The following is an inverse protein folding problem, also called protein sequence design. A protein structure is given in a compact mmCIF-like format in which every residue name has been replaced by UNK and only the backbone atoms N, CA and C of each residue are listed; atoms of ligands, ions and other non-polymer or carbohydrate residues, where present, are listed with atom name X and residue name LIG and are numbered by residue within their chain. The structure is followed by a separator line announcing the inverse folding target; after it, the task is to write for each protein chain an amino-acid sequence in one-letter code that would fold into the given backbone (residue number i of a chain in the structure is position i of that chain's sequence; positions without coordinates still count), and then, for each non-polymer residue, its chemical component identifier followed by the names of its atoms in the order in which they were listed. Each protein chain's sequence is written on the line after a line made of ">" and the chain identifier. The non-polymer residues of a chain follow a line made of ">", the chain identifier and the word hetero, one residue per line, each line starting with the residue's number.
data_IF_574810120415
#
_entry.id   IF_574810120415
#
_cell.length_a   1.000
_cell.length_b   1.000
_cell.length_c   1.000
_cell.angle_alpha   90.00
_cell.angle_beta   90.00
_cell.angle_gamma   90.00
#
_symmetry.space_group_name_H-M   'P 1'
#
loop_
_entity.id
_entity.type
_entity.pdbx_description
1 polymer ?
#
# COMPACT_ATOMS: atom_id res chain seq x y z
N UNK A 1 12.94 -13.44 9.71
CA UNK A 1 12.02 -12.42 9.71
C UNK A 1 12.86 -11.16 9.05
N UNK A 2 12.56 -10.56 7.90
CA UNK A 2 13.27 -9.66 7.40
C UNK A 2 13.73 -7.90 8.52
N UNK A 3 14.47 -7.36 8.17
CA UNK A 3 15.01 -6.08 8.65
C UNK A 3 13.43 -5.36 9.27
N UNK A 4 13.09 -4.44 10.81
CA UNK A 4 12.73 -3.44 10.66
C UNK A 4 12.20 -2.86 9.40
N UNK A 5 13.06 -2.02 9.01
CA UNK A 5 13.37 -0.80 7.87
C UNK A 5 12.63 -1.36 6.85
N UNK A 6 12.70 -2.55 6.32
CA UNK A 6 11.97 -3.37 5.50
C UNK A 6 10.54 -3.79 5.33
N UNK A 7 10.08 -3.32 6.66
CA UNK A 7 8.54 -3.51 6.81
C UNK A 7 7.67 -2.28 5.59
N UNK A 8 8.21 -1.13 5.68
CA UNK A 8 8.19 0.12 5.70
C UNK A 8 7.85 1.28 4.57
N UNK A 9 6.79 1.04 4.10
CA UNK A 9 6.62 2.09 2.66
C UNK A 9 6.53 3.81 3.21
N UNK A 10 7.13 4.59 2.52
CA UNK A 10 6.97 6.05 3.12
C UNK A 10 5.92 6.81 1.80
N UNK A 11 5.09 6.93 2.31
CA UNK A 11 3.79 7.62 1.33
C UNK A 11 3.97 9.30 1.40
N UNK A 12 3.43 9.85 0.15
CA UNK A 12 3.07 11.56 0.03
C UNK A 12 2.26 11.38 -1.17
N UNK A 13 0.79 11.10 -0.47
CA UNK A 13 -0.34 11.34 -1.05
C UNK A 13 -1.02 12.20 -1.11
N UNK A 14 -0.70 13.51 -0.25
CA UNK A 14 -1.60 14.69 0.25
C UNK A 14 -1.32 15.24 -1.07
N UNK A 15 -2.91 16.17 -1.61
CA UNK A 15 -3.04 17.39 -2.44
C UNK A 15 -1.97 18.65 -2.84
N UNK A 16 -1.07 18.90 -1.63
CA UNK A 16 -0.61 19.91 -1.28
C UNK A 16 1.12 19.46 -1.35
N UNK A 17 1.38 18.72 -1.85
CA UNK A 17 2.79 18.17 -1.89
C UNK A 17 3.55 18.67 -2.97
N UNK A 18 4.82 18.78 -2.65
CA UNK A 18 5.56 19.49 -3.73
C UNK A 18 6.28 18.66 -3.81
N UNK A 19 7.12 19.05 -4.95
CA UNK A 19 8.69 18.42 -5.31
C UNK A 19 9.19 17.91 -4.83
N UNK A 20 9.81 19.22 -3.85
CA UNK A 20 10.86 19.13 -2.81
C UNK A 20 10.40 18.24 -1.49
N UNK A 21 9.10 17.73 -1.26
CA UNK A 21 8.63 17.22 -0.06
C UNK A 21 8.67 15.76 -0.94
N UNK A 22 8.80 15.53 -2.18
CA UNK A 22 9.30 14.32 -2.94
C UNK A 22 10.61 13.73 -3.08
N UNK A 23 11.50 14.95 -3.10
CA UNK A 23 12.95 14.73 -2.75
C UNK A 23 13.30 14.64 -1.71
N UNK A 24 12.59 15.05 -0.65
CA UNK A 24 13.13 14.94 0.92
C UNK A 24 12.80 13.13 0.70
N UNK A 25 11.30 12.61 0.51
CA UNK A 25 10.85 12.05 0.54
C UNK A 25 11.75 10.50 0.20
N UNK A 26 12.54 10.36 -1.12
CA UNK A 26 13.32 9.74 -1.44
C UNK A 26 14.44 9.44 -1.10
N UNK A 27 14.75 10.67 -0.45
CA UNK A 27 16.42 11.24 0.40
C UNK A 27 16.35 10.05 1.43
N UNK A 28 15.25 10.13 2.61
CA UNK A 28 14.84 9.78 3.77
C UNK A 28 14.66 7.99 3.00
N UNK A 29 14.03 8.08 2.32
CA UNK A 29 13.77 6.02 1.90
C UNK A 29 15.44 5.33 1.81
N UNK A 30 16.33 6.01 1.03
CA UNK A 30 17.32 5.75 0.80
C UNK A 30 18.03 5.56 2.60
N UNK A 31 17.95 6.38 2.90
CA UNK A 31 19.00 7.04 4.32
C UNK A 31 18.42 5.87 5.02
N UNK A 32 17.67 5.42 5.38
CA UNK A 32 16.86 4.56 6.33
C UNK A 32 16.46 3.16 5.81
N UNK A 33 16.42 2.98 4.48
CA UNK A 33 16.84 1.97 3.56
C UNK A 33 15.20 1.26 3.74
N UNK A 34 14.55 1.87 3.41
CA UNK A 34 13.17 1.46 3.42
C UNK A 34 12.66 0.42 2.30
N UNK A 35 11.79 -0.40 2.20
CA UNK A 35 11.27 -1.20 1.40
C UNK A 35 10.76 -0.42 0.32
N UNK A 36 10.10 0.21 0.31
CA UNK A 36 9.55 0.93 -0.83
C UNK A 36 9.19 2.67 -0.57
N UNK A 37 8.61 3.42 -1.11
CA UNK A 37 7.79 4.88 -1.24
C UNK A 37 6.73 4.49 -1.67
N UNK A 38 5.31 5.21 -1.82
CA UNK A 38 4.55 5.74 -2.48
C UNK A 38 4.19 6.83 -2.58
N UNK A 39 4.07 7.16 -4.38
CA UNK A 39 3.05 8.88 -4.36
C UNK A 39 2.79 8.84 -5.14
N UNK A 40 1.82 9.67 -5.13
CA UNK A 40 0.90 10.06 -6.52
C UNK A 40 1.73 9.88 -8.12
N UNK A 41 0.97 9.50 -9.15
CA UNK A 41 1.47 9.39 -10.76
C UNK A 41 2.40 10.35 -10.93
N UNK A 42 2.27 11.61 -10.59
CA UNK A 42 3.21 13.04 -11.20
C UNK A 42 4.38 13.19 -10.69
N UNK A 43 4.20 12.07 -9.68
CA UNK A 43 5.80 12.10 -9.29
C UNK A 43 6.80 10.92 -9.42
N UNK A 44 5.85 10.18 -10.10
CA UNK A 44 6.49 9.09 -11.07
C UNK A 44 8.07 9.20 -11.81
N UNK A 45 8.18 10.42 -12.64
CA UNK A 45 9.22 10.28 -13.67
C UNK A 45 10.31 11.18 -12.48
N UNK A 46 9.81 11.62 -11.93
CA UNK A 46 10.83 12.26 -10.59
C UNK A 46 11.51 10.98 -10.06
N UNK A 47 11.17 10.37 -8.91
CA UNK A 47 11.16 9.12 -8.46
C UNK A 47 11.99 8.11 -9.27
N UNK A 48 11.26 8.09 -10.63
CA UNK A 48 12.42 7.02 -11.44
C UNK A 48 13.34 7.57 -11.82
N UNK A 49 14.00 8.84 -11.73
CA UNK A 49 15.18 9.55 -12.27
C UNK A 49 16.25 9.57 -11.42
N UNK A 50 15.69 9.06 -9.85
CA UNK A 50 16.46 9.30 -8.62
C UNK A 50 16.87 7.76 -8.03
N UNK A 51 15.95 7.10 -8.15
CA UNK A 51 15.30 5.90 -7.62
C UNK A 51 15.59 4.46 -8.14
N UNK A 52 15.97 4.49 -9.71
CA UNK A 52 15.82 3.81 -10.48
C UNK A 52 16.95 2.08 -10.30
N UNK A 53 18.15 2.42 -10.03
CA UNK A 53 19.03 2.05 -9.44
C UNK A 53 19.58 1.38 -8.28
N UNK A 54 18.58 2.10 -7.22
CA UNK A 54 18.44 2.00 -5.35
C UNK A 54 16.91 0.76 -5.50
N UNK A 55 17.91 0.04 -4.04
CA UNK A 55 16.99 -1.16 -3.51
C UNK A 55 15.62 -0.45 -2.91
N UNK A 56 15.08 0.61 -3.23
CA UNK A 56 13.68 1.18 -2.96
C UNK A 56 12.66 1.25 -3.56
N UNK A 57 11.60 0.42 -3.72
CA UNK A 57 10.38 -0.05 -4.68
C UNK A 57 9.96 1.43 -4.63
N UNK A 58 9.61 2.15 -6.03
CA UNK A 58 8.83 2.95 -6.95
C UNK A 58 7.19 2.56 -6.86
N UNK A 59 6.76 2.84 -5.82
CA UNK A 59 4.80 2.70 -5.76
C UNK A 59 4.35 3.51 -5.68
N UNK A 60 3.12 3.42 -6.30
CA UNK A 60 1.51 4.58 -6.55
C UNK A 60 0.55 3.79 -6.45
N UNK A 61 -0.47 5.29 -6.59
CA UNK A 61 -1.68 4.50 -6.24
C UNK A 61 -2.78 4.93 -7.53
N UNK A 62 -3.88 4.14 -8.03
CA UNK A 62 -4.86 4.41 -8.81
C UNK A 62 -6.38 4.46 -8.48
N UNK A 63 -7.02 4.88 -9.41
CA UNK A 63 -8.20 5.13 -8.35
C UNK A 63 -8.68 6.02 -7.26
N UNK A 64 -7.19 6.55 -6.80
CA UNK A 64 -7.54 7.12 -5.70
C UNK A 64 -8.09 8.49 -5.35
N UNK A 65 -8.63 8.66 -3.66
CA UNK A 65 -8.51 7.44 -2.55
C UNK A 65 -10.21 7.09 -3.14
N UNK A 66 -10.95 7.39 -3.75
CA UNK A 66 -12.38 6.92 -3.20
C UNK A 66 -12.24 5.67 -4.28
N UNK A 67 -11.88 5.45 -5.12
CA UNK A 67 -12.58 4.26 -5.98
C UNK A 67 -13.54 4.22 -7.07
N UNK A 68 -13.94 5.18 -7.07
CA UNK A 68 -15.43 5.66 -7.84
C UNK A 68 -15.06 6.00 -9.10
N UNK A 69 -14.33 5.89 -10.18
CA UNK A 69 -14.00 6.07 -11.28
C UNK A 69 -13.97 5.25 -12.02
N UNK A 70 -14.14 5.05 -13.61
CA UNK A 70 -14.48 3.95 -13.93
C UNK A 70 -13.41 2.67 -14.28
N UNK A 71 -13.77 1.47 -14.60
CA UNK A 71 -12.67 0.55 -14.90
C UNK A 71 -11.72 1.06 -16.42
N UNK A 72 -11.84 2.08 -17.26
CA UNK A 72 -11.44 2.37 -18.31
C UNK A 72 -10.76 3.59 -17.53
N UNK A 73 -11.08 4.08 -16.56
CA UNK A 73 -10.05 5.14 -15.71
C UNK A 73 -8.91 4.66 -15.58
N UNK A 74 -9.09 3.84 -14.78
CA UNK A 74 -8.29 2.73 -13.71
C UNK A 74 -7.01 2.36 -14.75
N UNK A 75 -7.45 1.85 -15.42
CA UNK A 75 -6.50 0.89 -16.56
C UNK A 75 -5.76 2.43 -17.19
N UNK A 76 -6.55 3.80 -17.61
CA UNK A 76 -5.59 5.08 -18.36
C UNK A 76 -4.23 5.27 -17.06
N UNK A 77 -4.61 5.52 -16.14
CA UNK A 77 -4.29 5.64 -14.77
C UNK A 77 -2.93 4.70 -14.41
N UNK A 78 -3.45 3.11 -14.40
CA UNK A 78 -2.41 2.33 -14.53
C UNK A 78 -1.32 1.81 -15.72
N UNK A 79 -2.01 2.18 -17.04
CA UNK A 79 -0.79 2.63 -17.83
C UNK A 79 0.08 3.37 -17.67
N UNK A 80 -0.22 4.89 -17.66
CA UNK A 80 0.54 5.93 -17.42
C UNK A 80 1.87 5.59 -16.50
N UNK A 81 1.13 4.68 -14.75
CA UNK A 81 1.63 4.47 -14.15
C UNK A 81 2.94 3.35 -14.42
N UNK A 82 2.99 2.47 -15.44
CA UNK A 82 3.70 1.75 -16.00
C UNK A 82 4.29 1.91 -16.46
N UNK A 83 4.69 3.21 -17.73
CA UNK A 83 5.33 3.93 -18.37
C UNK A 83 6.44 4.74 -17.66
N UNK A 84 5.68 5.58 -16.99
CA UNK A 84 6.72 6.24 -15.50
C UNK A 84 7.14 5.52 -14.90
N UNK A 85 7.45 4.00 -14.86
CA UNK A 85 8.20 3.20 -14.52
C UNK A 85 7.81 2.91 -12.83
N UNK A 86 6.92 2.98 -12.42
CA UNK A 86 5.66 1.91 -11.04
C UNK A 86 6.62 0.85 -11.17
N UNK A 87 6.69 0.32 -9.90
CA UNK A 87 6.74 -1.23 -9.75
C UNK A 87 6.31 -2.01 -8.84
N UNK A 88 5.16 -1.05 -8.14
CA UNK A 88 4.38 -1.56 -7.59
C UNK A 88 2.92 -0.27 -7.59
N UNK A 89 1.80 -0.81 -7.91
CA UNK A 89 0.91 -0.31 -7.88
C UNK A 89 -0.58 -0.62 -7.00
N UNK A 90 -1.20 -0.02 -6.11
CA UNK A 90 -2.33 -0.09 -5.70
C UNK A 90 -2.96 0.68 -6.00
N UNK A 91 -4.98 -0.13 -6.57
CA UNK A 91 -5.70 0.16 -6.61
C UNK A 91 -7.05 0.45 -5.36
N UNK A 92 -7.62 1.46 -5.64
CA UNK A 92 -8.74 1.30 -4.58
C UNK A 92 -10.07 0.56 -5.64
N UNK A 93 -10.78 -0.05 -4.74
CA UNK A 93 -11.70 -0.75 -5.27
C UNK A 93 -12.98 -0.15 -5.32
N UNK A 94 -14.18 -0.35 -6.05
CA UNK A 94 -15.00 0.19 -5.89
C UNK A 94 -16.07 -0.08 -4.89
N UNK A 95 -15.29 0.72 -4.01
CA UNK A 95 -16.45 -0.09 -2.55
C UNK A 95 -17.98 0.03 -2.50
N UNK A 96 -18.45 1.02 -3.28
CA UNK A 96 -20.03 1.03 -3.25
C UNK A 96 -20.34 0.40 -4.29
N UNK A 97 -19.96 -0.54 -5.34
CA UNK A 97 -20.11 -1.80 -5.99
C UNK A 97 -19.92 -3.25 -4.75
N UNK A 98 -18.98 -3.14 -3.97
CA UNK A 98 -18.68 -4.38 -3.25
C UNK A 98 -19.67 -3.94 -1.96
N UNK A 99 -20.49 -2.70 -1.54
CA UNK A 99 -21.34 -2.88 -0.73
C UNK A 99 -23.01 -3.26 -0.96
N UNK A 100 -22.82 -3.16 -2.93
CA UNK A 100 -24.27 -3.71 -3.50
C UNK A 100 -24.28 -5.08 -3.49
N UNK A 101 -23.14 -5.57 -3.62
CA UNK A 101 -22.93 -6.92 -3.83
C UNK A 101 -22.78 -7.39 -5.17
N UNK A 102 -22.09 -6.20 -5.97
CA UNK A 102 -21.47 -6.57 -7.32
C UNK A 102 -20.41 -7.10 -7.13
N UNK A 103 -20.17 -8.66 -6.76
CA UNK A 103 -19.25 -9.09 -6.69
C UNK A 103 -18.44 -9.24 -7.72
N UNK A 104 -19.27 -9.59 -9.01
CA UNK A 104 -18.33 -9.63 -10.16
C UNK A 104 -18.41 -8.95 -11.05
N UNK A 105 -18.65 -7.20 -10.87
CA UNK A 105 -17.94 -6.16 -11.13
C UNK A 105 -16.62 -5.76 -10.20
N UNK A 106 -16.39 -6.02 -9.52
CA UNK A 106 -15.22 -5.93 -8.46
C UNK A 106 -14.20 -6.85 -8.98
N UNK A 107 -14.55 -7.95 -9.22
CA UNK A 107 -13.74 -8.90 -10.08
C UNK A 107 -13.57 -8.48 -11.26
N UNK A 108 -14.12 -7.89 -11.95
CA UNK A 108 -13.96 -7.78 -13.39
C UNK A 108 -13.23 -6.82 -13.75
N UNK A 109 -12.94 -5.65 -12.38
CA UNK A 109 -12.47 -4.32 -12.37
C UNK A 109 -10.47 -4.76 -11.96
N UNK A 110 -10.65 -5.73 -10.37
CA UNK A 110 -9.66 -6.08 -10.77
C UNK A 110 -8.82 -6.86 -12.06
N UNK A 111 -9.54 -7.63 -12.53
CA UNK A 111 -8.90 -8.98 -13.33
C UNK A 111 -7.95 -8.08 -14.84
N UNK A 112 -8.71 -7.18 -15.08
CA UNK A 112 -8.64 -6.16 -16.08
C UNK A 112 -6.86 -5.40 -15.50
N UNK A 113 -6.75 -5.15 -14.50
CA UNK A 113 -5.79 -4.30 -13.81
C UNK A 113 -4.26 -5.37 -13.45
N UNK A 114 -4.70 -6.41 -12.52
CA UNK A 114 -3.91 -7.56 -11.97
C UNK A 114 -3.17 -8.11 -14.07
N UNK A 115 -3.96 -8.15 -14.78
CA UNK A 115 -3.51 -8.63 -16.08
C UNK A 115 -2.79 -8.00 -16.88
N UNK A 116 -3.05 -6.87 -16.61
CA UNK A 116 -1.77 -5.67 -17.01
C UNK A 116 -0.39 -6.10 -16.25
N UNK A 117 -0.39 -5.51 -15.34
CA UNK A 117 0.31 -5.23 -14.35
C UNK A 117 1.14 -6.63 -14.45
N UNK A 118 0.72 -8.17 -14.71
CA UNK A 118 1.51 -9.17 -14.80
C UNK A 118 2.34 -9.37 -15.87
N UNK A 119 1.85 -8.69 -17.03
CA UNK A 119 2.56 -8.43 -18.00
C UNK A 119 3.80 -8.04 -17.97
N UNK A 120 4.00 -7.01 -17.35
CA UNK A 120 5.07 -6.22 -17.21
C UNK A 120 5.93 -6.41 -15.92
N UNK A 121 5.30 -7.37 -14.98
CA UNK A 121 6.32 -8.16 -14.08
C UNK A 121 6.24 -7.08 -13.13
N UNK A 122 5.52 -6.32 -13.28
CA UNK A 122 5.02 -5.28 -11.78
C UNK A 122 4.14 -5.79 -10.69
N UNK A 123 4.19 -5.76 -9.25
CA UNK A 123 2.69 -5.87 -8.13
C UNK A 123 1.78 -5.69 -8.18
N UNK A 124 1.05 -5.97 -8.36
CA UNK A 124 -0.86 -5.00 -8.51
C UNK A 124 -1.33 -5.65 -6.81
N UNK A 125 -1.51 -4.25 -6.11
CA UNK A 125 -2.21 -4.57 -4.72
C UNK A 125 -3.97 -3.52 -5.09
N UNK A 126 -4.77 -4.42 -4.35
CA UNK A 126 -5.76 -3.77 -3.90
C UNK A 126 -6.26 -2.90 -2.66
N UNK A 127 -6.51 -2.03 -2.29
CA UNK A 127 -6.98 -1.18 -1.04
C UNK A 127 -8.36 -0.97 -1.29
N UNK A 128 -8.52 -1.93 0.22
CA UNK A 128 -10.21 -2.01 -0.05
C UNK A 128 -11.11 -1.12 1.12
N UNK A 129 -10.47 -0.18 1.96
CA UNK A 129 -11.20 0.56 2.70
C UNK A 129 -11.45 0.58 3.92
N UNK A 130 -10.75 -0.35 4.83
CA UNK A 130 -11.77 -1.43 6.00
C UNK A 130 -12.70 -0.60 7.08
N UNK A 131 -12.59 0.68 7.14
CA UNK A 131 -13.02 1.87 7.69
C UNK A 131 -14.58 1.78 7.25
N UNK A 132 -14.77 1.57 6.13
CA UNK A 132 -16.55 2.16 5.35
C UNK A 132 -17.00 0.32 5.27
N UNK A 133 -16.17 -0.92 5.60
CA UNK A 133 -16.57 -2.11 5.58
C UNK A 133 -16.81 -2.86 6.61
N UNK A 134 -17.96 -3.84 6.95
CA UNK A 134 -18.48 -4.92 7.69
C UNK A 134 -17.32 -5.79 7.42
N UNK A 135 -17.07 -6.88 8.37
CA UNK A 135 -16.52 -8.35 8.05
C UNK A 135 -16.39 -9.42 7.29
N UNK A 136 -17.63 -9.17 7.14
CA UNK A 136 -18.41 -9.77 6.06
C UNK A 136 -17.81 -9.45 4.45
N UNK A 137 -17.95 -7.93 4.49
CA UNK A 137 -17.11 -7.41 3.34
C UNK A 137 -16.04 -7.45 3.10
N UNK A 138 -15.75 -7.66 4.24
CA UNK A 138 -13.80 -7.59 3.93
C UNK A 138 -13.54 -9.09 3.57
N UNK A 139 -13.90 -9.75 4.50
CA UNK A 139 -13.66 -11.50 3.82
C UNK A 139 -14.18 -11.50 2.49
N UNK A 140 -15.14 -10.88 1.95
CA UNK A 140 -15.72 -11.02 0.74
C UNK A 140 -14.74 -10.40 -0.39
N UNK A 141 -13.86 -9.12 -0.23
CA UNK A 141 -13.56 -8.64 -1.01
C UNK A 141 -11.92 -9.00 -0.97
N UNK A 142 -11.64 -9.90 0.36
CA UNK A 142 -9.99 -10.62 0.37
C UNK A 142 -10.30 -11.98 -0.69
N UNK A 143 -11.22 -12.50 -0.64
CA UNK A 143 -11.47 -13.48 -1.50
C UNK A 143 -12.06 -13.60 -3.18
N UNK A 144 -12.31 -12.38 -3.31
CA UNK A 144 -12.07 -11.24 -4.71
C UNK A 144 -10.84 -11.42 -5.22
N UNK A 145 -9.64 -10.53 -4.47
CA UNK A 145 -8.46 -10.67 -4.46
C UNK A 145 -7.81 -11.73 -4.69
N UNK A 146 -8.10 -12.78 -3.73
CA UNK A 146 -7.21 -14.07 -3.89
C UNK A 146 -7.55 -14.93 -5.16
N UNK A 147 -9.07 -15.02 -5.79
CA UNK A 147 -9.15 -15.80 -6.75
C UNK A 147 -8.94 -14.96 -8.04
N UNK A 148 -8.65 -13.51 -8.21
CA UNK A 148 -7.70 -12.21 -8.98
C UNK A 148 -6.85 -13.04 -9.04
N UNK A 149 -6.05 -13.29 -8.06
CA UNK A 149 -4.06 -13.30 -7.76
C UNK A 149 -3.70 -11.49 -7.78
N UNK A 150 -4.23 -10.88 -7.05
CA UNK A 150 -3.56 -9.83 -6.46
C UNK A 150 -2.10 -10.37 -5.83
N UNK A 151 -0.97 -9.49 -5.85
CA UNK A 151 0.23 -9.43 -5.17
C UNK A 151 -0.18 -8.85 -3.31
N UNK A 152 -1.23 -7.95 -3.11
CA UNK A 152 -1.09 -7.54 -2.01
C UNK A 152 -2.46 -7.09 -2.11
N UNK A 153 -3.24 -6.84 -0.27
CA UNK A 153 -4.32 -6.64 -0.03
C UNK A 153 -3.85 -5.58 1.16
N UNK A 154 -4.39 -4.02 0.78
CA UNK A 154 -4.16 -2.74 1.80
C UNK A 154 -5.47 -2.52 2.07
N UNK A 155 -4.89 -2.15 3.59
CA UNK A 155 -6.38 -1.75 4.60
C UNK A 155 -7.10 -0.49 4.30
N UNK A 156 -6.48 0.43 3.94
CA UNK A 156 -7.33 2.03 3.89
C UNK A 156 -6.13 3.19 3.21
N UNK A 157 -7.29 4.08 2.27
CA UNK A 157 -6.23 5.22 1.83
C UNK A 157 -5.47 6.22 2.82
N UNK A 158 -6.06 6.22 4.16
CA UNK A 158 -5.83 7.07 5.04
C UNK A 158 -6.55 8.47 4.83
N UNK A 159 -7.54 8.55 4.26
CA UNK A 159 -8.57 9.48 3.71
C UNK A 159 -10.00 9.12 4.29
N UNK A 160 -10.39 7.80 5.13
CA UNK A 160 -11.48 7.32 6.06
C UNK A 160 -11.16 7.63 7.50
N UNK A 161 -11.96 7.69 8.30
CA UNK A 161 -11.87 7.63 9.44
C UNK A 161 -10.68 6.84 10.19
N UNK A 162 -11.17 5.61 10.19
CA UNK A 162 -10.81 4.36 10.84
C UNK A 162 -9.54 3.67 10.37
N UNK A 163 -8.72 3.59 11.12
CA UNK A 163 -7.10 3.05 11.06
C UNK A 163 -6.98 1.61 10.77
N UNK A 164 -6.28 0.97 10.40
CA UNK A 164 -5.88 -0.58 10.62
C UNK A 164 -5.39 -0.66 12.39
N UNK A 165 -6.27 -2.12 12.54
CA UNK A 165 -6.16 -2.43 13.65
C UNK A 165 -5.73 -4.44 13.88
N UNK A 166 -5.16 -4.16 14.42
CA UNK A 166 -4.51 -6.02 14.99
C UNK A 166 -5.61 -6.78 14.27
N UNK A 167 -6.44 -6.45 14.57
CA UNK A 167 -8.12 -7.76 14.78
C UNK A 167 -8.15 -7.56 12.75
N UNK A 168 -8.39 -6.22 12.46
CA UNK A 168 -8.69 -6.60 10.98
C UNK A 168 -7.30 -7.13 10.42
N UNK A 169 -6.09 -6.47 10.30
CA UNK A 169 -5.05 -7.77 9.90
C UNK A 169 -5.03 -8.83 10.02
N UNK A 170 -5.43 -9.46 11.27
CA UNK A 170 -5.30 -11.18 11.13
C UNK A 170 -7.08 -11.45 10.47
N UNK A 171 -7.83 -10.86 10.57
CA UNK A 171 -9.15 -11.34 9.50
C UNK A 171 -8.44 -11.28 8.02
N UNK A 172 -8.03 -10.11 7.79
CA UNK A 172 -7.61 -10.43 6.34
C UNK A 172 -6.08 -11.61 6.15
N UNK A 173 -5.27 -11.98 7.22
CA UNK A 173 -4.40 -12.43 6.84
C UNK A 173 -4.94 -14.29 7.04
N UNK A 174 -5.98 -14.22 7.73
CA UNK A 174 -6.74 -15.58 7.62
C UNK A 174 -7.44 -15.80 6.33
N UNK A 175 -7.75 -14.90 5.64
CA UNK A 175 -8.91 -15.15 4.77
C UNK A 175 -8.01 -15.20 3.26
N UNK A 176 -7.10 -14.41 3.31
CA UNK A 176 -5.61 -14.30 1.85
C UNK A 176 -5.13 -15.70 1.89
N UNK A 177 -5.00 -16.11 3.26
CA UNK A 177 -3.64 -16.96 3.54
C UNK A 177 -1.97 -16.32 3.42
N UNK A 178 -1.16 -16.81 3.18
CA UNK A 178 0.63 -16.67 2.96
C UNK A 178 0.88 -15.98 1.62
N UNK A 179 0.17 -16.50 0.83
CA UNK A 179 -0.22 -16.29 -0.69
C UNK A 179 0.19 -15.33 -1.06
N UNK A 180 -0.37 -13.78 -0.33
CA UNK A 180 -0.99 -12.78 -0.88
C UNK A 180 0.11 -11.95 0.36
N UNK A 181 -0.01 -10.39 -0.07
CA UNK A 181 1.01 -10.02 1.21
C UNK A 181 -0.16 -9.16 1.43
N UNK A 182 -0.29 -8.60 3.15
CA UNK A 182 -1.26 -7.62 3.88
C UNK A 182 -0.41 -6.89 4.12
N UNK A 183 -0.94 -5.53 3.39
CA UNK A 183 -0.56 -4.05 3.87
C UNK A 183 -1.32 -3.53 4.98
N UNK A 184 -0.61 -2.92 6.07
CA UNK A 184 -1.17 -1.90 7.15
C UNK A 184 -1.40 -0.68 6.97
N UNK A 185 -2.59 0.32 6.26
CA UNK A 185 -2.07 1.91 6.18
C UNK A 185 -3.51 2.17 6.39
N UNK A 186 -3.04 3.75 7.09
CA UNK A 186 -4.04 5.03 7.53
C UNK A 186 -3.98 4.75 9.22
N UNK A 187 -3.65 5.85 9.45
CA UNK A 187 -3.29 6.19 10.81
C UNK A 187 -2.72 5.71 11.84
N UNK A 188 -1.57 5.08 10.93
CA UNK A 188 -0.37 4.57 11.84
C UNK A 188 0.60 5.50 12.05
N UNK A 189 0.50 5.87 13.75
CA UNK A 189 1.63 7.23 13.70
C UNK A 189 2.70 7.10 14.77
N UNK A 190 2.84 5.49 15.46
CA UNK A 190 3.87 5.30 16.56
C UNK A 190 4.55 3.80 16.19
N UNK A 191 5.44 3.24 16.57
CA UNK A 191 6.08 2.56 16.85
C UNK A 191 5.57 1.39 17.71
N UNK A 192 4.35 1.76 18.59
CA UNK A 192 4.11 0.18 19.12
C UNK A 192 2.54 0.04 18.49
N UNK A 193 2.08 1.16 17.74
CA UNK A 193 0.94 0.54 16.84
C UNK A 193 1.67 -0.38 15.44
N UNK A 194 2.68 0.01 15.03
CA UNK A 194 3.36 -0.93 14.02
C UNK A 194 3.91 -2.02 14.01
N UNK A 195 4.70 -2.45 15.43
CA UNK A 195 4.87 -4.04 16.03
C UNK A 195 3.67 -4.46 16.10
N UNK A 196 2.52 -3.93 16.82
CA UNK A 196 1.11 -4.75 16.77
C UNK A 196 0.72 -5.17 15.24
N UNK A 197 1.04 -4.35 14.52
CA UNK A 197 0.04 -4.46 13.40
C UNK A 197 1.00 -5.82 12.44
N UNK A 198 2.32 -5.35 12.47
CA UNK A 198 3.14 -6.55 12.26
C UNK A 198 3.16 -7.95 12.98
N UNK A 199 2.78 -7.96 14.26
CA UNK A 199 2.59 -8.92 15.20
C UNK A 199 1.12 -9.70 15.05
N UNK A 200 0.29 -9.06 14.09
CA UNK A 200 -0.55 -9.35 13.44
C UNK A 200 -0.92 -10.08 12.30
N UNK A 201 0.44 -9.80 11.57
CA UNK A 201 0.40 -10.31 10.13
C UNK A 201 0.73 -9.52 9.31
N UNK A 202 1.00 -8.11 9.24
CA UNK A 202 1.38 -7.45 8.35
C UNK A 202 2.81 -7.52 7.65
N UNK A 203 2.75 -7.89 6.40
CA UNK A 203 3.90 -7.61 6.07
C UNK A 203 4.09 -5.85 5.08
N UNK A 204 3.72 -5.25 5.09
CA UNK A 204 4.09 -3.89 5.19
C UNK A 204 3.49 -2.88 5.85
N UNK A 205 3.73 -2.17 5.97
CA UNK A 205 3.40 -0.77 6.90
C UNK A 205 3.27 0.35 6.07
N UNK A 206 2.17 1.20 5.40
CA UNK A 206 2.33 2.54 4.60
C UNK A 206 1.68 3.50 5.39
N UNK A 207 2.68 4.62 5.70
CA UNK A 207 2.46 5.56 6.44
C UNK A 207 3.20 6.57 6.26
N UNK A 208 3.36 8.05 6.23
CA UNK A 208 3.89 9.53 6.36
C UNK A 208 4.97 9.45 7.61
N UNK A 209 4.16 8.69 8.22
CA UNK A 209 5.50 8.64 9.47
C UNK A 209 6.62 7.41 9.34
N UNK A 210 6.64 6.71 8.61
CA UNK A 210 7.58 5.67 8.35
C UNK A 210 8.97 6.13 8.62
N UNK A 211 9.70 7.26 8.27
CA UNK A 211 10.91 7.22 8.93
C UNK A 211 11.15 7.55 10.51
N UNK A 212 9.66 8.71 11.52
CA UNK A 212 9.98 8.59 12.50
C UNK A 212 10.02 7.31 13.46
N UNK A 213 9.20 6.49 12.60
CA UNK A 213 8.93 5.08 13.56
C UNK A 213 10.01 4.27 13.30
N UNK A 214 11.10 3.92 12.49
CA UNK A 214 12.21 3.45 11.62
C UNK A 214 12.80 3.66 12.72
N UNK A 215 13.41 5.55 12.69
CA UNK A 215 14.26 5.71 13.41
C UNK A 215 14.35 5.34 15.26
N UNK A 216 12.55 5.61 15.82
CA UNK A 216 12.20 5.34 16.82
C UNK A 216 12.97 3.49 17.30
N UNK A 217 12.77 2.79 16.92
CA UNK A 217 13.10 1.54 16.84
C UNK A 217 14.52 1.62 16.72
N UNK A 218 15.28 2.13 15.28
CA UNK A 218 16.80 2.02 15.95
C UNK A 218 17.60 2.19 17.06
N UNK A 219 17.19 3.58 17.70
CA UNK A 219 16.96 4.20 18.90
C UNK A 219 17.10 3.93 19.89
N UNK A 220 15.78 2.63 19.97
CA UNK A 220 15.38 1.98 21.25
C UNK A 220 16.68 0.37 21.27
N UNK A 221 16.54 0.20 20.14
CA UNK A 221 17.65 -1.09 20.37
C UNK A 221 19.11 -0.59 20.52
N UNK A 222 19.57 0.49 20.16
CA UNK A 222 20.96 0.87 20.52
C UNK A 222 20.75 0.77 22.08
N UNK A 223 20.17 1.67 22.77
CA UNK A 223 20.18 2.10 23.93
C UNK A 223 19.52 0.40 24.86
N UNK A 224 19.16 -0.28 24.42
CA UNK A 224 19.13 -1.78 24.95
C UNK A 224 20.25 -3.12 24.42
N UNK A 225 21.39 -2.14 23.47
CA UNK A 225 22.56 -3.01 23.46
C UNK A 225 23.75 -2.26 24.31
N UNK A 226 23.54 -0.76 24.83
CA UNK A 226 23.85 0.18 25.43
C UNK A 226 25.16 0.62 24.91
N UNK A 227 24.82 0.64 23.73
CA UNK A 227 25.92 1.92 22.40
C UNK A 227 25.22 3.21 22.80
#
# INVERSE_FOLDING_TARGET
>A
MKPFNKYFESELLRADATEADAINLFTEALEYDLYSICVDGCYLPLAKSILEDKDVIIGTVIGFPLGTVTISTKAAELYEALEDGAQEIDAVINIGALKDGKDDYVFSEIKVLVGTCYRRNVAFGIMIEVGLLTEEEIIRACKIAKNVGVSLVSTSSGFSPDAATPEVIRLIRETVGNDIRVEASGGIETLEQAEALIAAGADKISTPNSVKIVREYFEREADRQGL
#
